data_IF_650616446057
#
_entry.id   IF_650616446057
#
_cell.length_a   1.000
_cell.length_b   1.000
_cell.length_c   1.000
_cell.angle_alpha   90.00
_cell.angle_beta   90.00
_cell.angle_gamma   90.00
#
_symmetry.space_group_name_H-M   'P 1'
#
loop_
_entity.id
_entity.type
_entity.pdbx_description
1 polymer ?
#
# COMPACT_ATOMS: atom_id res chain seq x y z
N UNK A 1 -30.29 0.98 9.33
CA UNK A 1 -29.83 0.20 8.18
C UNK A 1 -28.14 0.20 8.46
N UNK A 2 -27.94 -1.12 9.07
CA UNK A 2 -26.54 -1.36 9.42
C UNK A 2 -25.72 -1.44 8.04
N UNK A 3 -24.72 -0.87 8.13
CA UNK A 3 -23.68 -1.29 6.53
C UNK A 3 -23.03 -2.41 7.01
N UNK A 4 -23.53 -3.30 5.62
CA UNK A 4 -23.08 -4.74 5.84
C UNK A 4 -21.58 -4.79 6.27
N UNK A 5 -21.14 -5.27 6.73
CA UNK A 5 -19.54 -5.31 7.05
C UNK A 5 -18.96 -6.66 5.86
N UNK A 6 -19.42 -5.80 4.60
CA UNK A 6 -18.76 -7.29 3.79
C UNK A 6 -17.89 -6.70 2.85
N UNK A 7 -15.95 -7.07 4.65
CA UNK A 7 -15.49 -7.73 3.65
C UNK A 7 -14.81 -6.84 2.53
N UNK A 8 -14.34 -5.55 3.07
CA UNK A 8 -12.97 -4.93 1.79
C UNK A 8 -12.43 -6.16 1.43
N UNK A 9 -12.66 -6.45 0.02
CA UNK A 9 -12.35 -7.73 -0.69
C UNK A 9 -10.88 -8.15 -0.21
N UNK A 10 -10.86 -9.58 0.43
CA UNK A 10 -10.00 -10.03 0.65
C UNK A 10 -8.88 -10.80 -0.47
N UNK A 11 -9.83 -10.31 -2.16
CA UNK A 11 -8.39 -10.38 -3.29
C UNK A 11 -7.98 -9.23 -3.81
N UNK A 12 -8.18 -7.96 -2.61
CA UNK A 12 -7.61 -6.72 -3.85
C UNK A 12 -6.34 -6.72 -3.10
N UNK A 13 -5.36 -7.53 -2.52
CA UNK A 13 -4.25 -8.06 -2.20
C UNK A 13 -3.99 -9.02 -2.27
N UNK A 14 -2.88 -9.75 -2.96
CA UNK A 14 -2.46 -11.14 -3.27
C UNK A 14 -1.54 -11.21 -1.80
N UNK A 15 -2.35 -11.04 -0.89
CA UNK A 15 -1.60 -10.67 0.78
C UNK A 15 -0.66 -12.01 0.69
N UNK A 16 0.61 -12.35 0.71
CA UNK A 16 1.65 -13.67 1.05
C UNK A 16 1.06 -13.91 2.15
N UNK A 17 1.06 -15.34 1.87
CA UNK A 17 0.81 -16.15 3.28
C UNK A 17 1.82 -15.83 4.17
N UNK A 18 1.69 -15.60 5.68
CA UNK A 18 2.35 -15.91 6.61
C UNK A 18 2.89 -16.83 6.86
N UNK A 19 4.57 -16.96 6.83
CA UNK A 19 5.01 -18.53 7.07
C UNK A 19 6.64 -18.04 8.40
N UNK A 20 5.80 -18.31 9.57
CA UNK A 20 6.56 -18.39 10.38
C UNK A 20 7.96 -17.45 11.18
N UNK A 21 8.81 -18.15 11.79
CA UNK A 21 9.67 -16.82 12.78
C UNK A 21 10.59 -15.89 12.35
N UNK A 22 10.95 -16.13 10.85
CA UNK A 22 11.85 -15.25 10.28
C UNK A 22 11.08 -13.98 9.37
N UNK A 23 12.03 -12.98 9.39
CA UNK A 23 11.66 -12.08 8.79
C UNK A 23 11.17 -11.68 7.44
N UNK A 24 9.85 -11.32 6.96
CA UNK A 24 9.17 -11.33 5.68
C UNK A 24 9.80 -10.86 4.81
N UNK A 25 10.11 -11.03 3.51
CA UNK A 25 10.46 -10.50 2.48
C UNK A 25 9.42 -9.48 1.89
N UNK A 26 8.52 -8.72 3.01
CA UNK A 26 7.87 -8.08 2.61
C UNK A 26 7.37 -7.48 3.72
N UNK A 27 6.84 -6.02 3.23
CA UNK A 27 6.18 -5.17 4.73
C UNK A 27 5.29 -4.46 4.08
N UNK A 28 3.73 -4.54 5.25
CA UNK A 28 2.68 -4.01 4.71
C UNK A 28 2.34 -3.05 5.24
N UNK A 29 1.65 -1.58 5.35
CA UNK A 29 1.10 -0.91 5.75
C UNK A 29 -0.46 -0.52 5.23
N UNK A 30 -1.07 -0.58 6.31
CA UNK A 30 -2.66 -0.83 6.29
C UNK A 30 -3.43 -0.30 7.37
N UNK A 31 -4.79 0.29 7.87
CA UNK A 31 -5.27 0.33 8.77
C UNK A 31 -5.45 -0.77 9.80
N UNK A 32 -4.99 -0.29 11.20
CA UNK A 32 -5.64 -1.67 11.92
C UNK A 32 -6.89 -2.75 11.69
N UNK A 33 -7.42 -3.68 11.99
CA UNK A 33 -8.19 -4.70 12.08
C UNK A 33 -8.97 -4.83 10.13
N UNK A 34 -8.65 -4.10 9.19
CA UNK A 34 -9.32 -3.61 8.02
C UNK A 34 -8.88 -4.98 6.86
N UNK A 35 -7.40 -5.81 7.92
CA UNK A 35 -7.33 -6.79 6.60
C UNK A 35 -6.95 -7.91 7.52
N UNK A 36 -7.11 -9.65 7.18
CA UNK A 36 -6.73 -10.38 7.71
C UNK A 36 -5.29 -10.54 9.26
N UNK A 37 -4.42 -10.04 7.71
CA UNK A 37 -3.43 -10.33 8.43
C UNK A 37 -2.77 -8.60 8.99
N UNK A 38 -2.26 -8.57 10.38
CA UNK A 38 -1.51 -7.60 10.78
C UNK A 38 -0.53 -6.94 10.28
N UNK A 39 -1.09 -5.51 10.12
CA UNK A 39 -0.08 -4.78 9.48
C UNK A 39 1.46 -4.24 9.90
N UNK A 40 2.65 -4.16 9.28
CA UNK A 40 4.03 -3.94 10.11
C UNK A 40 3.67 -2.49 10.55
N UNK A 41 2.98 -1.39 9.42
CA UNK A 41 3.02 -0.22 10.00
C UNK A 41 1.62 0.18 10.08
N UNK A 42 1.18 0.24 11.13
CA UNK A 42 -0.42 1.02 10.79
C UNK A 42 -0.60 1.93 10.04
N UNK A 43 -1.51 2.50 9.60
CA UNK A 43 -2.28 3.98 8.77
C UNK A 43 -3.64 3.87 9.27
N UNK A 44 -3.82 5.62 8.80
CA UNK A 44 -5.02 5.66 9.02
C UNK A 44 -5.92 6.52 8.09
N UNK A 45 -7.14 7.17 8.29
CA UNK A 45 -7.85 8.01 7.16
C UNK A 45 -6.89 9.20 6.91
N UNK A 46 -7.17 10.12 5.98
CA UNK A 46 -6.18 11.16 5.67
C UNK A 46 -7.77 12.32 5.48
N UNK A 47 -7.09 13.21 5.65
CA UNK A 47 -8.31 14.61 5.04
C UNK A 47 -8.21 14.74 3.28
N UNK A 48 -7.98 13.01 2.68
CA UNK A 48 -8.16 13.48 1.12
C UNK A 48 -8.74 12.01 0.82
N UNK A 49 -10.32 11.90 -0.26
CA UNK A 49 -10.75 11.28 -1.13
C UNK A 49 -9.90 9.80 -1.13
N UNK A 50 -10.29 9.21 -1.96
CA UNK A 50 -9.45 7.97 -2.45
C UNK A 50 -9.36 8.19 -4.16
N UNK A 51 -9.87 9.18 -4.61
CA UNK A 51 -9.21 9.83 -6.23
C UNK A 51 -7.58 10.33 -5.71
N UNK A 52 -8.08 11.50 -4.64
CA UNK A 52 -6.58 12.43 -4.34
C UNK A 52 -5.65 11.81 -3.73
N UNK A 53 -5.92 10.68 -3.16
CA UNK A 53 -4.57 10.19 -2.41
C UNK A 53 -4.39 8.87 -3.86
N UNK A 54 -5.15 8.26 -4.80
CA UNK A 54 -4.44 7.39 -5.98
C UNK A 54 -3.99 8.21 -6.55
N UNK A 55 -3.81 9.67 -7.05
CA UNK A 55 -3.38 10.66 -7.76
C UNK A 55 -1.74 10.68 -6.91
N UNK A 56 -1.94 10.89 -5.91
CA UNK A 56 -0.62 11.19 -4.78
C UNK A 56 0.32 9.95 -5.02
N UNK A 57 -0.31 8.75 -4.73
CA UNK A 57 0.32 7.30 -4.96
C UNK A 57 0.86 7.22 -6.72
N UNK A 58 0.55 7.66 -7.57
CA UNK A 58 0.91 7.18 -9.00
C UNK A 58 1.95 8.45 -8.93
N UNK A 59 1.96 9.45 -8.39
CA UNK A 59 2.93 10.70 -8.83
C UNK A 59 4.02 10.03 -7.98
N UNK A 60 3.68 9.84 -6.88
CA UNK A 60 4.88 8.98 -5.59
C UNK A 60 5.75 7.67 -6.19
N UNK A 61 4.63 7.13 -7.68
CA UNK A 61 5.64 5.96 -8.04
C UNK A 61 6.43 6.22 -9.05
N UNK A 62 6.24 7.51 -9.39
CA UNK A 62 6.69 7.83 -10.75
C UNK A 62 8.16 8.82 -10.43
N UNK A 63 8.15 9.15 -9.24
CA UNK A 63 8.99 10.16 -8.59
C UNK A 63 10.30 9.35 -7.82
N UNK A 64 9.74 7.93 -8.11
CA UNK A 64 10.57 7.20 -7.32
C UNK A 64 11.78 6.64 -8.22
N UNK A 65 12.97 6.57 -7.84
CA UNK A 65 13.87 5.91 -9.09
C UNK A 65 13.14 4.51 -9.27
N UNK A 66 13.96 3.76 -10.53
CA UNK A 66 13.69 2.51 -10.87
C UNK A 66 12.67 2.09 -10.57
N UNK A 67 11.00 2.70 -10.53
CA UNK A 67 9.98 2.18 -10.12
C UNK A 67 9.49 2.36 -11.53
N UNK A 68 8.20 1.49 -11.61
CA UNK A 68 7.16 1.60 -12.72
C UNK A 68 5.80 0.99 -12.69
N UNK A 69 4.42 1.64 -12.99
CA UNK A 69 3.57 1.25 -12.72
C UNK A 69 2.95 0.26 -13.94
N UNK A 70 2.54 -0.52 -13.54
CA UNK A 70 2.00 -2.29 -14.08
C UNK A 70 0.83 -1.83 -14.61
N UNK A 71 -0.17 -1.62 -13.51
CA UNK A 71 -1.60 -1.34 -13.59
C UNK A 71 -2.09 -0.46 -12.97
N UNK A 72 -3.23 0.23 -13.51
CA UNK A 72 -3.78 1.33 -12.31
C UNK A 72 -5.25 1.21 -12.65
N UNK A 73 -6.47 0.94 -11.44
CA UNK A 73 -7.40 0.68 -11.42
C UNK A 73 -8.13 1.62 -10.73
N UNK A 74 -8.98 2.72 -11.61
CA UNK A 74 -9.26 4.17 -10.72
C UNK A 74 -10.43 3.58 -10.19
N UNK A 75 -11.57 2.82 -10.47
CA UNK A 75 -12.49 1.90 -10.20
C UNK A 75 -12.38 1.16 -8.51
N UNK A 76 -11.51 0.25 -8.78
CA UNK A 76 -10.79 -0.06 -7.21
C UNK A 76 -9.87 0.90 -6.72
N UNK A 77 -9.61 2.39 -6.86
CA UNK A 77 -8.29 2.86 -6.40
C UNK A 77 -7.53 2.60 -6.33
N UNK A 78 -6.68 1.33 -7.11
CA UNK A 78 -5.54 0.66 -6.75
C UNK A 78 -4.35 0.73 -7.80
N UNK A 79 -3.05 0.40 -7.65
CA UNK A 79 -2.39 0.56 -8.04
C UNK A 79 -0.95 -0.73 -7.92
N UNK A 80 -1.16 -1.46 -8.90
CA UNK A 80 0.17 -2.37 -9.42
C UNK A 80 1.76 -1.80 -9.71
N UNK A 81 2.43 -1.52 -9.27
CA UNK A 81 3.53 -1.19 -9.85
C UNK A 81 5.06 -1.94 -8.96
N UNK A 82 6.06 -1.84 -9.93
CA UNK A 82 7.36 -2.71 -9.13
C UNK A 82 8.12 -1.50 -9.10
N UNK A 83 9.20 -2.19 -7.85
CA UNK A 83 10.53 -1.42 -8.29
C UNK A 83 12.27 -2.46 -7.74
N UNK A 84 12.85 -1.90 -8.79
CA UNK A 84 14.43 -2.31 -9.24
C UNK A 84 15.26 -2.00 -8.09
N UNK A 85 16.07 -2.60 -7.65
CA UNK A 85 17.28 -2.18 -6.61
C UNK A 85 18.38 -1.82 -7.59
N UNK A 86 19.01 -1.17 -7.18
CA UNK A 86 20.61 -0.90 -7.77
C UNK A 86 21.57 -1.75 -8.66
N UNK A 87 21.26 -3.04 -7.27
CA UNK A 87 22.23 -4.40 -7.90
C UNK A 87 20.54 -5.11 -8.67
N UNK A 88 20.80 -5.19 -9.40
CA UNK A 88 20.02 -6.18 -10.93
C UNK A 88 19.50 -7.39 -10.58
N UNK A 89 19.67 -7.41 -9.45
CA UNK A 89 18.90 -9.53 -9.17
C UNK A 89 17.34 -9.07 -7.85
N UNK A 90 17.01 -8.20 -7.74
CA UNK A 90 16.05 -8.05 -6.82
C UNK A 90 15.08 -7.08 -7.39
N UNK A 91 14.00 -7.42 -7.82
CA UNK A 91 12.68 -6.57 -8.08
C UNK A 91 11.71 -7.08 -6.68
N UNK A 92 10.89 -6.24 -6.43
CA UNK A 92 9.88 -5.98 -5.68
C UNK A 92 8.71 -5.23 -6.24
N UNK A 93 7.03 -6.47 -5.42
CA UNK A 93 6.32 -5.60 -6.03
C UNK A 93 5.40 -4.72 -4.99
N UNK A 94 4.95 -3.66 -6.02
CA UNK A 94 4.41 -2.85 -5.05
C UNK A 94 2.83 -2.61 -5.47
N UNK A 95 2.18 -2.85 -4.15
CA UNK A 95 0.70 -2.65 -4.41
C UNK A 95 0.13 -1.93 -3.81
N UNK A 96 -0.46 -0.52 -4.58
CA UNK A 96 -1.06 0.19 -3.80
C UNK A 96 -2.58 0.45 -3.52
N UNK A 97 -3.51 0.58 -2.39
CA UNK A 97 -5.17 0.88 -2.71
C UNK A 97 -5.16 2.44 -1.46
N UNK A 98 -5.98 3.23 -2.90
CA UNK A 98 -6.60 4.65 -1.53
C UNK A 98 -7.94 3.75 -1.13
N UNK A 99 -7.80 3.43 -0.02
CA UNK A 99 -8.99 2.71 0.58
C UNK A 99 -9.71 3.31 1.26
N UNK A 100 -11.08 3.63 0.54
CA UNK A 100 -12.39 4.44 0.96
C UNK A 100 -12.52 4.47 2.40
N UNK A 101 -12.66 5.45 3.57
CA UNK A 101 -13.27 5.41 4.94
C UNK A 101 -14.61 6.13 4.63
N UNK A 102 -15.96 5.63 5.25
CA UNK A 102 -16.60 6.05 5.41
C UNK A 102 -16.31 6.86 6.69
N UNK A 103 -16.77 8.18 6.43
CA UNK A 103 -16.52 9.26 7.97
C UNK A 103 -18.18 9.55 8.47
N UNK A 104 -18.11 9.83 10.09
CA UNK A 104 -19.11 9.89 10.38
C UNK A 104 -20.09 11.15 10.21
N UNK A 105 -19.34 12.00 9.39
CA UNK A 105 -20.04 13.61 8.62
C UNK A 105 -20.44 13.21 7.33
N UNK A 106 -20.54 12.00 6.91
CA UNK A 106 -21.08 11.43 5.44
C UNK A 106 -20.04 11.52 4.71
N UNK A 107 -18.53 12.10 4.65
CA UNK A 107 -17.58 12.25 3.66
C UNK A 107 -17.10 10.93 3.21
N UNK A 108 -16.12 10.97 2.56
CA UNK A 108 -15.38 9.63 2.29
C UNK A 108 -14.01 9.86 2.30
N UNK A 109 -13.61 9.81 3.31
CA UNK A 109 -12.09 9.62 3.48
C UNK A 109 -11.30 8.33 2.31
N UNK A 110 -10.23 8.82 2.76
CA UNK A 110 -9.03 7.42 2.07
C UNK A 110 -8.19 7.00 3.17
N UNK A 111 -7.70 6.07 3.29
CA UNK A 111 -6.53 5.87 4.04
C UNK A 111 -5.49 4.82 3.17
N UNK A 112 -3.97 5.13 3.23
CA UNK A 112 -3.25 4.49 2.25
C UNK A 112 -3.12 2.68 2.46
N UNK A 113 -3.24 1.85 1.30
CA UNK A 113 -2.88 0.49 2.07
C UNK A 113 -1.81 0.35 0.92
N UNK A 114 -0.48 -0.13 1.16
CA UNK A 114 1.16 -0.66 0.21
C UNK A 114 1.09 -2.10 1.16
N UNK A 115 2.00 -2.76 0.06
CA UNK A 115 2.16 -3.90 -0.17
C UNK A 115 3.45 -4.04 -0.92
N UNK A 116 5.05 -3.70 -0.07
CA UNK A 116 6.30 -4.10 -0.69
C UNK A 116 6.53 -5.20 -0.52
N UNK A 117 6.63 -6.39 -1.92
CA UNK A 117 7.31 -7.90 -1.66
C UNK A 117 7.95 -8.17 -2.26
N UNK A 118 9.37 -8.78 -1.98
CA UNK A 118 10.20 -9.14 -2.92
C UNK A 118 10.22 -10.96 -3.88
N UNK A 119 10.30 -10.71 -5.09
CA UNK A 119 10.19 -11.66 -5.95
C UNK A 119 10.73 -12.86 -5.80
N UNK A 120 12.72 -12.60 -5.42
CA UNK A 120 13.48 -13.22 -5.43
C UNK A 120 14.36 -12.62 -3.73
N UNK A 121 14.06 -13.47 -2.98
CA UNK A 121 14.75 -13.40 -1.89
C UNK A 121 14.14 -13.36 -0.33
N UNK A 122 14.83 -14.23 0.64
CA UNK A 122 14.28 -13.74 1.95
C UNK A 122 15.12 -13.30 2.65
N UNK A 123 16.39 -13.02 2.19
CA UNK A 123 17.45 -11.94 2.53
C UNK A 123 16.86 -10.37 2.77
N UNK A 124 15.64 -9.85 3.30
CA UNK A 124 15.33 -8.32 3.74
C UNK A 124 16.05 -8.12 4.44
N UNK A 125 17.29 -7.34 4.53
CA UNK A 125 17.86 -6.44 5.52
C UNK A 125 17.28 -5.16 5.79
N UNK A 126 15.49 -5.08 5.50
CA UNK A 126 14.49 -4.11 6.10
C UNK A 126 14.66 -2.85 4.99
N UNK A 127 15.09 -3.57 3.97
CA UNK A 127 14.81 -2.75 2.73
C UNK A 127 13.08 -2.15 2.21
N UNK A 128 12.69 -3.84 2.04
CA UNK A 128 11.00 -2.78 2.12
C UNK A 128 10.29 -2.24 3.01
N UNK A 129 10.63 -2.25 4.49
CA UNK A 129 9.88 -1.74 5.30
C UNK A 129 10.85 -0.11 5.02
N UNK A 130 11.94 0.15 4.90
CA UNK A 130 12.32 1.70 4.67
C UNK A 130 11.49 1.90 3.43
N UNK A 131 11.01 1.14 2.37
CA UNK A 131 11.07 1.71 1.40
C UNK A 131 9.20 2.02 1.87
N UNK A 132 8.37 1.23 2.14
CA UNK A 132 7.41 1.74 2.53
C UNK A 132 7.02 2.79 3.70
N UNK A 133 8.06 2.87 4.10
CA UNK A 133 8.62 4.43 5.02
C UNK A 133 8.49 5.11 4.05
N UNK A 134 9.61 5.27 3.50
CA UNK A 134 9.54 6.51 2.35
C UNK A 134 8.43 6.66 1.59
N UNK A 135 8.06 5.84 1.03
CA UNK A 135 6.41 5.60 -0.36
C UNK A 135 5.34 6.65 1.38
N UNK A 136 5.15 6.19 2.32
CA UNK A 136 4.21 6.74 3.43
C UNK A 136 4.41 8.23 3.12
N UNK A 137 5.62 8.67 3.71
CA UNK A 137 6.32 9.70 3.88
C UNK A 137 6.26 10.87 2.73
N UNK A 138 5.94 10.62 1.58
CA UNK A 138 6.49 11.03 0.32
C UNK A 138 5.14 11.40 -0.17
N UNK A 139 3.84 10.45 -0.68
CA UNK A 139 2.40 10.19 -0.79
C UNK A 139 1.80 11.53 0.71
N UNK A 140 1.86 11.44 1.59
CA UNK A 140 1.56 11.67 2.74
C UNK A 140 1.83 13.89 2.34
N UNK A 141 3.05 13.98 1.90
CA UNK A 141 3.51 14.98 2.01
C UNK A 141 2.49 15.57 0.67
N UNK A 142 2.25 14.83 -0.64
CA UNK A 142 1.23 15.29 -1.64
C UNK A 142 -0.42 15.67 -1.09
N UNK A 143 -0.58 14.73 -0.21
CA UNK A 143 -2.11 15.14 0.41
C UNK A 143 -2.15 16.13 1.00
N UNK A 144 -1.33 16.29 1.92
CA UNK A 144 -1.44 17.56 3.13
C UNK A 144 -0.66 18.99 2.43
N UNK A 145 -0.80 19.04 1.32
CA UNK A 145 0.11 20.35 0.80
C UNK A 145 -1.55 21.12 0.12
#
# INVERSE_FOLDING_TARGET
MPLDDSSLAPELFDLPAFSGDRKPGWCLAAPEGTLRVRPHIPTGPLQAGPDRLLAAMARCVRAQPRSRILAADTTLYRIDAIQRTRFCRFTDDISLWAMPVPMPDGRIAAAPVILSRSRIGRWDMGTNRRRVECWLATMLGFCGG
#
